data_IF_268434978727
#
_entry.id   IF_268434978727
#
_cell.length_a   1.000
_cell.length_b   1.000
_cell.length_c   1.000
_cell.angle_alpha   90.00
_cell.angle_beta   90.00
_cell.angle_gamma   90.00
#
_symmetry.space_group_name_H-M   'P 1'
#
loop_
_entity.id
_entity.type
_entity.pdbx_description
1 polymer ?
#
# COMPACT_ATOMS: atom_id res chain seq x y z
N UNK A 1 1.70 23.89 19.79
CA UNK A 1 1.07 24.76 19.63
C UNK A 1 0.14 25.07 20.82
N UNK A 2 -0.10 26.80 21.22
CA UNK A 2 -0.84 26.98 21.78
C UNK A 2 -2.29 27.30 21.43
N UNK A 3 -3.07 26.45 21.81
CA UNK A 3 -4.56 26.62 21.60
C UNK A 3 -4.90 28.21 22.36
N UNK A 4 -5.47 29.15 21.44
CA UNK A 4 -5.71 30.33 21.39
C UNK A 4 -7.50 30.56 21.58
N UNK A 5 -7.76 29.73 22.67
CA UNK A 5 -9.43 30.16 22.91
C UNK A 5 -9.88 32.15 22.30
N UNK A 6 -10.13 31.77 21.32
CA UNK A 6 -10.53 33.38 20.70
C UNK A 6 -11.81 33.35 21.62
N UNK A 7 -11.85 34.67 22.44
CA UNK A 7 -12.78 35.39 23.10
C UNK A 7 -14.28 35.69 22.12
N UNK A 8 -15.04 35.07 21.99
CA UNK A 8 -16.57 34.68 21.65
C UNK A 8 -17.26 35.58 22.22
N UNK A 9 -17.31 37.00 21.79
CA UNK A 9 -18.87 37.94 22.37
C UNK A 9 -19.62 37.98 21.33
N UNK A 10 -20.18 36.70 20.87
CA UNK A 10 -21.29 37.28 20.21
C UNK A 10 -22.44 36.80 20.97
N UNK A 11 -23.53 37.74 20.87
CA UNK A 11 -24.17 37.56 21.72
C UNK A 11 -25.33 36.18 20.73
N UNK A 12 -24.96 35.04 21.48
CA UNK A 12 -25.78 34.01 21.32
C UNK A 12 -27.09 33.74 21.91
N UNK A 13 -28.12 34.21 20.83
CA UNK A 13 -29.76 33.90 21.62
C UNK A 13 -29.46 33.13 22.79
N UNK A 14 -29.63 33.00 23.75
CA UNK A 14 -30.19 32.11 25.01
C UNK A 14 -31.30 31.49 24.28
N UNK A 15 -30.99 30.53 23.33
CA UNK A 15 -32.31 29.54 23.31
C UNK A 15 -32.25 28.36 24.61
N UNK A 16 -33.20 28.95 25.26
CA UNK A 16 -34.08 28.47 26.23
C UNK A 16 -34.83 26.93 25.96
N UNK A 17 -33.99 25.92 25.52
CA UNK A 17 -34.62 24.83 25.68
C UNK A 17 -35.44 24.17 26.82
N UNK A 18 -36.73 24.57 26.77
CA UNK A 18 -37.81 24.43 27.61
C UNK A 18 -37.95 22.38 27.24
N UNK A 19 -37.84 22.07 28.15
CA UNK A 19 -38.09 20.22 28.51
C UNK A 19 -39.39 19.93 27.75
N UNK A 20 -40.51 20.98 27.23
CA UNK A 20 -41.40 20.74 27.08
C UNK A 20 -41.56 21.05 25.35
N UNK A 21 -40.71 21.16 24.40
CA UNK A 21 -40.38 21.27 22.99
C UNK A 21 -39.18 20.03 22.66
N UNK A 22 -39.40 19.02 23.32
CA UNK A 22 -38.73 17.86 22.79
C UNK A 22 -38.40 18.03 20.60
N UNK A 23 -39.32 18.56 20.11
CA UNK A 23 -38.38 18.72 18.84
C UNK A 23 -37.69 20.07 18.48
N UNK A 24 -37.59 20.99 19.14
CA UNK A 24 -36.90 21.88 19.10
C UNK A 24 -35.27 21.71 19.68
N UNK A 25 -35.37 21.21 20.83
CA UNK A 25 -34.15 20.45 21.43
C UNK A 25 -33.61 18.97 20.46
N UNK A 26 -34.55 18.86 19.51
CA UNK A 26 -33.66 17.27 18.81
C UNK A 26 -32.45 18.54 17.89
N UNK A 27 -32.75 19.56 17.35
CA UNK A 27 -31.91 20.27 15.95
C UNK A 27 -30.64 20.43 17.02
N UNK A 28 -30.29 20.72 18.49
CA UNK A 28 -29.30 21.20 18.91
C UNK A 28 -28.54 20.22 19.59
N UNK A 29 -29.92 18.99 19.56
CA UNK A 29 -28.72 17.39 20.41
C UNK A 29 -28.51 16.63 18.49
N UNK A 30 -29.04 17.17 17.73
CA UNK A 30 -28.28 16.67 16.76
C UNK A 30 -26.75 17.19 16.16
N UNK A 31 -26.50 18.67 16.49
CA UNK A 31 -25.73 19.54 16.31
C UNK A 31 -24.38 18.79 17.12
N UNK A 32 -24.91 18.45 18.21
CA UNK A 32 -23.55 17.95 19.15
C UNK A 32 -23.31 17.08 18.80
N UNK A 33 -24.38 15.92 18.53
CA UNK A 33 -24.03 14.10 18.25
C UNK A 33 -22.99 14.48 16.95
N UNK A 34 -23.91 15.00 15.71
CA UNK A 34 -22.71 15.19 14.40
C UNK A 34 -21.26 15.75 14.71
N UNK A 35 -21.45 16.81 15.61
CA UNK A 35 -19.62 17.18 16.34
C UNK A 35 -19.09 16.16 17.11
N UNK A 36 -19.46 15.62 17.67
CA UNK A 36 -18.79 14.59 18.44
C UNK A 36 -18.74 13.60 17.82
N UNK A 37 -19.54 13.12 16.54
CA UNK A 37 -19.05 11.99 15.73
C UNK A 37 -18.01 12.26 14.66
N UNK A 38 -18.28 13.36 13.93
CA UNK A 38 -17.07 14.23 13.10
C UNK A 38 -15.69 13.76 13.76
N UNK A 39 -15.82 14.28 15.65
CA UNK A 39 -14.43 14.45 16.03
C UNK A 39 -14.06 12.55 16.09
N UNK A 40 -15.11 11.48 16.29
CA UNK A 40 -14.60 9.96 16.24
C UNK A 40 -13.58 10.22 15.19
N UNK A 41 -14.12 10.21 13.67
CA UNK A 41 -13.61 9.94 12.61
C UNK A 41 -12.13 10.84 12.62
N UNK A 42 -12.02 11.95 12.98
CA UNK A 42 -10.61 12.52 12.99
C UNK A 42 -9.68 11.81 13.40
N UNK A 43 -9.41 10.80 13.91
CA UNK A 43 -7.61 9.86 15.01
C UNK A 43 -7.64 9.18 13.60
N UNK A 44 -8.70 8.57 12.80
CA UNK A 44 -8.23 7.15 11.91
C UNK A 44 -8.01 8.45 10.36
N UNK A 45 -8.61 9.35 10.24
CA UNK A 45 -7.97 10.36 9.09
C UNK A 45 -7.15 10.54 8.93
N UNK A 46 -6.62 11.19 10.22
CA UNK A 46 -5.25 11.61 11.14
C UNK A 46 -4.38 9.90 10.86
N UNK A 47 -4.59 9.04 11.40
CA UNK A 47 -3.60 7.77 11.27
C UNK A 47 -3.84 7.70 9.65
N UNK A 48 -4.84 7.05 8.77
CA UNK A 48 -5.01 6.95 7.59
C UNK A 48 -3.91 8.15 6.34
N UNK A 49 -4.04 9.01 6.78
CA UNK A 49 -2.89 10.53 6.23
C UNK A 49 -1.38 10.01 6.49
N UNK A 50 -0.75 9.31 7.94
CA UNK A 50 0.21 9.57 8.27
C UNK A 50 0.95 7.95 7.97
N UNK A 51 -0.26 7.11 7.55
CA UNK A 51 0.34 6.00 7.87
C UNK A 51 1.05 5.93 5.71
N UNK A 52 0.03 6.76 5.26
CA UNK A 52 0.63 6.82 3.30
C UNK A 52 1.43 7.81 3.19
N UNK A 53 1.58 8.82 3.79
CA UNK A 53 2.56 9.77 3.93
C UNK A 53 4.25 9.23 3.92
N UNK A 54 3.71 8.65 5.68
CA UNK A 54 5.39 8.31 6.41
C UNK A 54 6.10 7.20 5.85
N UNK A 55 7.57 7.85 5.91
CA UNK A 55 8.39 7.11 5.26
C UNK A 55 8.24 5.14 6.14
N UNK A 56 8.06 3.99 5.93
CA UNK A 56 8.67 3.21 6.66
C UNK A 56 9.84 2.66 7.01
N UNK A 57 10.76 2.99 8.51
CA UNK A 57 11.63 3.25 8.54
C UNK A 57 12.31 1.56 8.43
N UNK A 58 12.94 1.69 7.41
CA UNK A 58 13.87 0.33 6.94
C UNK A 58 15.33 0.05 7.62
N UNK A 59 15.67 0.99 8.37
CA UNK A 59 17.24 1.11 9.01
C UNK A 59 17.36 0.21 10.08
N UNK A 60 16.31 0.07 10.70
CA UNK A 60 16.07 -1.04 11.79
C UNK A 60 16.72 -2.68 11.08
N UNK A 61 15.87 -2.38 9.56
CA UNK A 61 15.92 -4.38 9.05
C UNK A 61 17.56 -4.08 8.67
N UNK A 62 18.43 -3.65 8.54
CA UNK A 62 19.66 -3.50 7.83
C UNK A 62 20.65 -4.31 8.19
N UNK A 63 20.63 -4.70 9.63
CA UNK A 63 21.18 -6.08 10.01
C UNK A 63 21.03 -7.16 9.40
N UNK A 64 19.57 -7.26 9.73
CA UNK A 64 18.73 -8.26 8.84
C UNK A 64 19.32 -8.82 7.43
N UNK A 65 18.96 -7.58 6.65
CA UNK A 65 19.33 -7.86 5.60
C UNK A 65 21.11 -8.35 4.98
N UNK A 66 21.82 -7.49 5.91
CA UNK A 66 23.23 -7.95 5.53
C UNK A 66 23.34 -9.54 6.38
N UNK A 67 22.29 -9.95 7.08
CA UNK A 67 22.70 -11.39 7.18
C UNK A 67 22.25 -12.22 5.83
N UNK A 68 21.07 -11.48 5.53
CA UNK A 68 20.35 -12.42 4.37
C UNK A 68 21.23 -12.87 2.88
N UNK A 69 21.83 -11.07 2.74
CA UNK A 69 22.59 -11.29 1.34
C UNK A 69 24.11 -11.84 1.57
N UNK A 70 24.45 -12.20 3.29
CA UNK A 70 25.39 -13.06 3.41
C UNK A 70 25.48 -14.75 3.33
N UNK A 71 23.83 -14.82 3.69
CA UNK A 71 23.81 -16.20 3.05
C UNK A 71 23.81 -16.49 1.66
N UNK A 72 22.98 -15.18 0.97
CA UNK A 72 23.00 -15.65 -0.51
C UNK A 72 24.00 -15.97 -1.42
N UNK A 73 25.00 -15.21 -0.78
CA UNK A 73 26.90 -14.87 -1.28
C UNK A 73 27.40 -16.01 -1.39
N UNK A 74 26.94 -16.92 -0.61
CA UNK A 74 27.36 -18.54 -0.56
C UNK A 74 26.77 -19.06 -1.62
N UNK A 75 25.33 -18.86 -1.78
CA UNK A 75 24.66 -19.97 -2.87
C UNK A 75 25.24 -19.12 -4.05
N UNK A 76 25.83 -18.07 -4.66
CA UNK A 76 26.55 -17.84 -5.38
C UNK A 76 27.49 -18.45 -5.94
N UNK A 77 28.28 -18.76 -4.95
CA UNK A 77 30.02 -19.47 -5.32
C UNK A 77 29.43 -20.71 -5.76
N UNK A 78 28.57 -21.45 -5.19
CA UNK A 78 28.18 -22.83 -5.72
C UNK A 78 27.10 -22.80 -7.76
N UNK A 79 26.23 -21.64 -7.61
CA UNK A 79 25.69 -21.55 -8.89
C UNK A 79 26.62 -20.91 -9.77
N UNK A 80 27.68 -20.54 -9.77
CA UNK A 80 29.02 -19.88 -10.47
C UNK A 80 30.06 -21.33 -10.21
N UNK A 81 30.35 -22.08 -9.46
CA UNK A 81 30.91 -22.96 -9.67
C UNK A 81 30.06 -24.12 -10.72
N UNK A 82 28.75 -24.20 -10.83
CA UNK A 82 28.00 -25.68 -11.16
C UNK A 82 27.86 -24.81 -12.85
N UNK A 83 28.19 -23.51 -13.33
CA UNK A 83 27.68 -22.87 -14.77
C UNK A 83 29.22 -23.35 -15.06
N UNK A 84 30.30 -23.15 -14.39
CA UNK A 84 31.81 -23.06 -14.70
C UNK A 84 31.79 -24.33 -14.85
N UNK A 85 31.53 -25.79 -14.41
CA UNK A 85 31.87 -26.98 -14.80
C UNK A 85 30.79 -26.71 -16.19
N UNK A 86 29.64 -26.44 -16.18
CA UNK A 86 28.28 -27.05 -17.41
C UNK A 86 29.42 -26.46 -18.57
N UNK A 87 29.87 -24.82 -18.68
CA UNK A 87 30.47 -24.10 -19.43
C UNK A 87 31.95 -25.03 -20.41
N UNK A 88 32.57 -25.80 -19.35
CA UNK A 88 33.70 -26.59 -19.85
C UNK A 88 33.34 -27.76 -20.36
N UNK A 89 32.34 -28.64 -19.91
CA UNK A 89 31.67 -29.93 -20.15
C UNK A 89 31.23 -30.25 -21.99
N UNK A 90 30.54 -28.54 -21.87
CA UNK A 90 29.69 -27.94 -22.95
C UNK A 90 30.55 -27.77 -24.25
N UNK A 91 32.00 -28.38 -23.92
CA UNK A 91 33.05 -27.61 -25.03
C UNK A 91 32.11 -28.07 -26.66
N UNK A 92 31.81 -29.39 -27.10
CA UNK A 92 31.35 -29.87 -27.87
C UNK A 92 29.83 -28.97 -28.60
N UNK A 93 29.22 -29.03 -28.04
CA UNK A 93 27.56 -27.86 -28.52
C UNK A 93 27.59 -26.92 -28.27
N UNK A 94 27.83 -26.23 -29.31
CA UNK A 94 27.24 -24.80 -29.33
C UNK A 94 25.83 -23.88 -28.74
N UNK A 95 25.17 -24.87 -28.63
CA UNK A 95 23.82 -24.52 -28.36
C UNK A 95 23.88 -24.52 -26.54
N UNK A 96 24.45 -25.63 -26.13
CA UNK A 96 24.59 -25.50 -24.52
C UNK A 96 26.06 -24.54 -24.24
N UNK A 97 26.76 -24.23 -25.01
CA UNK A 97 27.93 -23.53 -24.35
C UNK A 97 27.50 -21.84 -24.52
N UNK A 98 26.79 -21.35 -25.18
CA UNK A 98 25.83 -20.70 -25.67
C UNK A 98 25.27 -20.09 -24.22
N UNK A 99 24.14 -21.16 -23.50
CA UNK A 99 23.03 -21.21 -22.58
C UNK A 99 24.13 -20.59 -21.24
N UNK A 100 25.29 -21.90 -21.55
CA UNK A 100 25.86 -21.82 -20.19
C UNK A 100 26.66 -19.99 -19.97
N UNK A 101 27.06 -19.28 -20.88
CA UNK A 101 27.45 -17.81 -20.82
C UNK A 101 26.23 -17.01 -20.36
N UNK A 102 25.42 -17.52 -20.78
CA UNK A 102 24.23 -16.54 -20.26
C UNK A 102 23.75 -16.70 -19.52
N UNK A 103 23.85 -17.66 -18.64
CA UNK A 103 23.97 -18.25 -17.27
C UNK A 103 24.58 -17.36 -16.66
N UNK A 104 26.20 -17.74 -16.58
CA UNK A 104 27.10 -16.79 -15.91
C UNK A 104 26.94 -15.10 -16.11
N UNK A 105 26.24 -14.52 -17.23
CA UNK A 105 26.21 -12.82 -17.29
C UNK A 105 24.64 -12.90 -16.37
N UNK A 106 23.83 -13.43 -16.39
CA UNK A 106 22.85 -13.59 -15.31
C UNK A 106 23.23 -13.58 -13.85
N UNK A 107 24.18 -14.41 -13.71
CA UNK A 107 24.66 -14.62 -12.06
C UNK A 107 25.37 -13.19 -11.68
N UNK A 108 26.45 -12.62 -12.62
CA UNK A 108 26.94 -11.99 -12.33
C UNK A 108 26.08 -10.12 -12.00
N UNK A 109 24.77 -10.20 -13.17
CA UNK A 109 24.37 -9.44 -13.18
C UNK A 109 22.97 -9.61 -11.48
N UNK A 110 23.23 -10.48 -11.06
CA UNK A 110 22.46 -10.94 -10.15
C UNK A 110 23.08 -10.38 -8.80
N UNK A 111 24.53 -10.85 -8.47
CA UNK A 111 25.59 -10.14 -7.62
C UNK A 111 24.98 -8.90 -7.21
N UNK A 112 25.33 -7.88 -8.36
CA UNK A 112 25.25 -6.58 -8.48
C UNK A 112 24.43 -6.07 -7.72
N UNK A 113 22.57 -6.63 -7.84
CA UNK A 113 21.52 -6.00 -8.23
C UNK A 113 21.42 -6.59 -6.47
N UNK A 114 21.67 -7.84 -6.01
CA UNK A 114 21.51 -8.47 -4.51
C UNK A 114 22.68 -7.46 -3.75
N UNK A 115 23.40 -6.90 -3.67
CA UNK A 115 24.46 -6.45 -3.08
C UNK A 115 24.12 -4.67 -3.32
N UNK A 116 23.38 -4.29 -4.30
CA UNK A 116 22.61 -2.82 -3.83
C UNK A 116 21.23 -3.16 -3.68
N UNK A 117 20.43 -3.72 -3.25
CA UNK A 117 19.01 -4.20 -2.85
C UNK A 117 18.39 -3.55 -2.08
N UNK A 118 19.20 -3.07 -0.98
CA UNK A 118 18.93 -2.32 -0.16
C UNK A 118 18.66 -0.81 -0.51
N UNK A 119 19.65 -0.38 -0.99
CA UNK A 119 19.66 1.19 -1.33
C UNK A 119 18.91 1.07 -2.55
N UNK A 120 18.54 0.61 -3.34
CA UNK A 120 17.48 -0.08 -4.60
C UNK A 120 16.07 0.41 -3.73
N UNK A 121 15.71 -0.32 -2.97
CA UNK A 121 15.06 -0.80 -2.17
C UNK A 121 14.16 1.07 -1.35
N UNK A 122 14.99 1.10 -0.90
CA UNK A 122 15.29 2.75 0.10
C UNK A 122 15.20 4.01 -1.16
N UNK A 123 15.38 4.43 -1.80
CA UNK A 123 15.58 4.81 -3.51
C UNK A 123 13.71 4.66 -3.96
N UNK A 124 13.41 3.35 -4.05
CA UNK A 124 11.84 3.35 -4.02
C UNK A 124 10.28 3.77 -3.35
N UNK A 125 10.90 3.32 -2.00
CA UNK A 125 10.15 3.96 -0.72
C UNK A 125 10.49 5.46 -0.86
N UNK A 126 11.17 6.14 -0.87
CA UNK A 126 11.39 7.83 -0.73
C UNK A 126 10.72 8.25 -1.87
N UNK A 127 11.41 7.81 -3.32
CA UNK A 127 10.26 8.35 -4.45
C UNK A 127 8.83 8.29 -3.92
N UNK A 128 8.29 7.22 -3.71
CA UNK A 128 6.87 6.49 -3.14
C UNK A 128 5.98 7.82 -2.08
N UNK A 129 7.43 7.91 -1.41
CA UNK A 129 6.63 8.56 0.00
C UNK A 129 6.36 10.42 -0.72
N UNK A 130 7.74 10.87 -1.08
CA UNK A 130 7.80 12.11 -1.95
C UNK A 130 6.44 12.14 -2.95
N UNK A 131 6.38 11.24 -4.31
CA UNK A 131 4.75 11.18 -4.83
C UNK A 131 3.98 11.56 -4.20
N UNK A 132 3.40 10.72 -3.04
CA UNK A 132 2.53 10.58 -2.12
C UNK A 132 2.13 12.11 -1.57
N UNK A 133 3.33 12.40 -0.84
CA UNK A 133 3.89 13.75 -0.04
C UNK A 133 3.25 14.75 -1.24
N UNK A 134 3.36 14.76 -2.01
CA UNK A 134 3.32 15.61 -3.18
C UNK A 134 1.49 15.85 -3.80
N UNK A 135 1.35 14.83 -3.78
CA UNK A 135 -0.47 14.50 -4.06
C UNK A 135 -1.21 15.07 -3.19
N UNK A 136 -1.11 14.89 -1.39
CA UNK A 136 -1.56 14.87 -0.78
C UNK A 136 -1.28 16.35 0.10
N UNK A 137 -0.30 17.16 -0.29
CA UNK A 137 -0.35 18.49 -0.32
C UNK A 137 -1.07 19.65 -1.37
N UNK A 138 -2.10 18.83 -2.88
CA UNK A 138 -2.79 19.47 -3.20
C UNK A 138 -4.08 18.78 -3.19
N UNK A 139 -4.28 18.30 -1.62
CA UNK A 139 -5.46 17.54 -1.12
C UNK A 139 -6.18 18.91 -0.47
N UNK A 140 -7.45 19.38 -0.87
CA UNK A 140 -7.81 20.47 0.31
C UNK A 140 -7.85 19.53 1.61
N UNK A 141 -7.59 21.20 2.79
CA UNK A 141 -8.03 20.33 4.09
C UNK A 141 -8.97 20.21 4.36
N UNK A 142 -9.80 21.00 3.61
CA UNK A 142 -11.53 20.78 4.07
C UNK A 142 -12.00 19.12 3.75
N UNK A 143 -11.42 18.38 3.23
CA UNK A 143 -11.52 17.15 2.92
C UNK A 143 -11.61 16.18 3.69
N UNK A 144 -10.84 17.08 5.02
CA UNK A 144 -10.65 15.41 6.30
C UNK A 144 -11.27 16.35 7.16
N UNK A 145 -12.28 17.82 7.29
CA UNK A 145 -13.09 18.14 8.11
C UNK A 145 -14.62 17.79 7.81
N UNK A 146 -15.52 17.27 8.65
CA UNK A 146 -16.79 17.04 8.26
C UNK A 146 -17.48 18.21 8.78
N UNK A 147 -17.65 19.24 7.87
CA UNK A 147 -18.28 20.18 7.98
C UNK A 147 -19.94 19.72 8.17
N UNK A 148 -21.11 20.36 8.85
CA UNK A 148 -22.51 19.84 8.93
C UNK A 148 -22.90 21.61 8.74
N UNK A 149 -23.33 21.48 7.64
CA UNK A 149 -23.47 23.03 7.00
C UNK A 149 -25.08 22.85 7.26
N UNK A 150 -25.81 21.63 6.43
CA UNK A 150 -27.18 21.65 6.54
C UNK A 150 -27.75 20.69 7.05
N UNK A 151 -29.07 21.59 8.21
CA UNK A 151 -30.08 21.06 8.97
C UNK A 151 -30.95 19.70 8.41
N UNK A 152 -30.89 20.00 7.45
CA UNK A 152 -31.95 18.91 6.27
C UNK A 152 -31.47 17.44 6.19
N UNK A 153 -30.46 17.48 6.43
CA UNK A 153 -29.61 16.00 6.22
C UNK A 153 -28.58 15.34 7.40
N UNK A 154 -29.32 16.18 8.89
CA UNK A 154 -28.79 15.90 9.92
C UNK A 154 -29.29 13.94 10.09
N UNK A 155 -29.97 13.98 10.15
CA UNK A 155 -30.72 12.14 10.24
C UNK A 155 -29.60 11.55 9.64
N UNK A 156 -29.88 11.56 8.04
CA UNK A 156 -29.33 10.76 6.98
C UNK A 156 -27.65 10.60 7.78
N UNK A 157 -27.11 11.76 8.08
CA UNK A 157 -25.39 11.93 8.45
C UNK A 157 -25.15 11.01 9.63
N UNK A 158 -26.31 10.80 10.85
CA UNK A 158 -26.31 9.96 11.68
C UNK A 158 -25.89 8.62 11.67
N UNK A 159 -26.96 8.53 10.42
CA UNK A 159 -26.86 7.15 9.84
C UNK A 159 -26.18 6.15 9.03
N UNK A 160 -25.01 7.40 8.42
CA UNK A 160 -23.96 6.99 7.44
C UNK A 160 -22.64 7.48 8.41
N UNK A 161 -22.59 8.20 9.30
CA UNK A 161 -21.63 7.82 10.13
C UNK A 161 -21.02 6.38 10.38
N UNK A 162 -21.67 5.67 10.80
CA UNK A 162 -21.78 4.12 11.13
C UNK A 162 -20.79 3.71 10.40
N UNK A 163 -21.28 3.41 9.10
CA UNK A 163 -20.84 2.84 7.62
C UNK A 163 -19.20 3.03 7.41
N UNK A 164 -19.29 4.81 7.58
CA UNK A 164 -18.17 5.87 7.61
C UNK A 164 -17.10 5.11 8.24
N UNK A 165 -17.28 5.08 9.41
CA UNK A 165 -16.10 4.70 10.71
C UNK A 165 -15.76 3.16 10.60
N UNK A 166 -16.65 2.55 9.86
CA UNK A 166 -16.26 0.83 9.47
C UNK A 166 -15.53 1.17 8.31
N UNK A 167 -15.72 1.42 7.54
CA UNK A 167 -14.74 1.76 6.25
C UNK A 167 -13.05 2.40 6.49
N UNK A 168 -13.81 4.12 7.45
CA UNK A 168 -12.36 4.06 7.61
C UNK A 168 -10.97 3.15 8.58
N UNK A 169 -11.64 2.37 9.38
CA UNK A 169 -10.99 1.20 10.01
C UNK A 169 -10.53 0.31 9.49
N UNK A 170 -11.64 -0.09 8.44
CA UNK A 170 -10.90 -1.66 7.40
C UNK A 170 -9.57 -0.61 6.40
N UNK A 171 -10.27 0.65 5.80
CA UNK A 171 -9.15 1.13 5.46
C UNK A 171 -7.57 1.54 6.15
N UNK A 172 -7.44 1.67 7.17
CA UNK A 172 -6.12 2.05 7.81
C UNK A 172 -5.66 0.08 8.46
N UNK A 173 -6.29 -0.49 8.75
CA UNK A 173 -6.00 -2.23 8.56
C UNK A 173 -5.09 -2.18 7.31
N UNK A 174 -5.91 -2.43 6.78
CA UNK A 174 -5.42 -2.45 5.32
C UNK A 174 -4.31 -1.68 5.12
N UNK A 175 -4.00 -0.20 5.61
CA UNK A 175 -2.73 0.37 5.27
C UNK A 175 -1.26 0.19 6.35
N UNK A 176 -2.04 -0.11 7.70
CA UNK A 176 -0.95 -0.72 8.69
C UNK A 176 -0.72 -2.46 8.03
N UNK A 177 -1.28 -3.17 7.28
CA UNK A 177 -0.82 -4.22 7.22
C UNK A 177 0.21 -4.10 5.93
N UNK A 178 -0.19 -3.16 4.56
CA UNK A 178 0.94 -2.91 3.93
C UNK A 178 2.12 -2.54 4.42
N UNK A 179 1.41 -1.50 5.49
CA UNK A 179 3.03 -0.87 6.27
C UNK A 179 4.09 -1.75 6.73
N UNK A 180 3.12 -3.21 6.91
CA UNK A 180 4.42 -4.51 8.41
C UNK A 180 4.53 -5.33 6.70
N UNK A 181 4.27 -5.53 5.91
CA UNK A 181 4.61 -5.84 4.35
C UNK A 181 5.76 -5.25 3.46
N UNK A 182 5.42 -4.27 3.89
CA UNK A 182 6.55 -3.27 2.94
C UNK A 182 7.96 -3.20 4.11
N UNK A 183 7.79 -3.25 5.20
CA UNK A 183 9.21 -3.63 6.30
C UNK A 183 9.70 -5.22 5.79
N UNK A 184 9.05 -6.01 6.00
CA UNK A 184 8.90 -7.49 5.52
C UNK A 184 9.82 -7.89 3.81
N UNK A 185 9.23 -6.30 3.34
CA UNK A 185 9.69 -6.31 1.68
C UNK A 185 11.28 -6.04 1.94
N UNK A 186 12.14 -5.35 3.08
CA UNK A 186 13.78 -5.34 2.61
C UNK A 186 14.08 -6.74 2.46
N UNK A 187 13.56 -7.97 3.54
CA UNK A 187 14.23 -9.16 3.75
C UNK A 187 13.62 -9.74 2.58
N UNK A 188 12.43 -10.14 1.91
CA UNK A 188 12.07 -10.66 0.76
C UNK A 188 12.85 -9.99 -0.73
N UNK A 189 13.04 -8.97 -0.61
CA UNK A 189 13.17 -8.30 -2.08
C UNK A 189 14.59 -8.59 -2.32
N UNK A 190 16.23 -8.94 -1.79
CA UNK A 190 17.16 -9.27 -2.24
C UNK A 190 16.79 -10.78 -2.64
N UNK A 191 15.98 -11.72 -1.32
CA UNK A 191 15.35 -12.94 -2.44
C UNK A 191 15.24 -13.16 -3.72
N UNK A 192 13.95 -12.33 -4.03
CA UNK A 192 13.28 -12.11 -5.14
C UNK A 192 14.20 -11.88 -6.16
N UNK A 193 15.05 -11.00 -6.16
CA UNK A 193 16.08 -10.96 -7.21
C UNK A 193 17.06 -11.95 -7.34
N UNK A 194 17.29 -12.80 -6.04
CA UNK A 194 17.95 -13.95 -6.79
C UNK A 194 17.47 -15.01 -7.20
N UNK A 195 16.06 -15.17 -6.83
CA UNK A 195 15.16 -15.98 -7.55
C UNK A 195 14.75 -15.79 -8.92
N UNK A 196 14.52 -14.51 -9.06
CA UNK A 196 14.49 -14.13 -10.24
C UNK A 196 15.45 -14.90 -11.59
N UNK A 197 17.01 -14.79 -11.10
CA UNK A 197 17.50 -15.61 -12.13
C UNK A 197 18.09 -16.39 -12.17
N UNK A 198 17.55 -17.27 -11.12
CA UNK A 198 17.35 -18.61 -11.15
C UNK A 198 16.45 -19.43 -11.75
N UNK A 199 16.57 -20.16 -12.75
CA UNK A 199 15.34 -20.74 -13.86
C UNK A 199 14.65 -21.62 -13.09
N UNK A 200 14.63 -22.32 -11.92
CA UNK A 200 13.40 -23.23 -11.69
C UNK A 200 12.94 -22.16 -10.54
N UNK A 201 13.57 -21.07 -10.26
CA UNK A 201 12.91 -20.11 -9.04
C UNK A 201 12.19 -18.54 -9.53
N UNK A 202 12.45 -18.72 -11.29
CA UNK A 202 12.13 -17.31 -11.44
C UNK A 202 10.33 -17.08 -11.23
N UNK A 203 9.72 -17.81 -11.24
CA UNK A 203 8.32 -17.37 -11.15
C UNK A 203 8.02 -16.61 -9.66
N UNK A 204 8.66 -17.51 -8.95
CA UNK A 204 8.87 -17.08 -6.96
C UNK A 204 9.15 -15.73 -7.33
N UNK A 205 10.66 -15.28 -7.45
CA UNK A 205 11.07 -13.78 -7.67
C UNK A 205 10.69 -13.05 -8.29
N UNK A 206 9.81 -13.44 -9.32
CA UNK A 206 9.13 -12.28 -10.19
C UNK A 206 7.65 -11.90 -9.31
N UNK A 207 7.17 -13.38 -8.75
CA UNK A 207 5.76 -12.60 -7.64
C UNK A 207 6.74 -11.96 -6.57
N UNK A 208 7.38 -11.82 -5.52
CA UNK A 208 8.04 -11.23 -4.77
C UNK A 208 8.43 -10.09 -5.09
N UNK A 209 8.93 -9.84 -6.52
CA UNK A 209 9.46 -8.74 -6.97
C UNK A 209 8.29 -7.44 -7.04
N UNK A 210 7.31 -8.12 -8.17
CA UNK A 210 5.98 -7.48 -8.52
C UNK A 210 5.16 -7.22 -7.38
N UNK A 211 5.16 -7.93 -6.38
CA UNK A 211 4.35 -7.85 -5.09
C UNK A 211 5.07 -6.54 -4.32
N UNK A 212 6.16 -6.56 -4.07
CA UNK A 212 6.98 -5.68 -3.04
C UNK A 212 6.86 -4.04 -3.59
N UNK A 213 7.11 -3.97 -5.29
CA UNK A 213 7.00 -2.84 -5.40
C UNK A 213 5.28 -2.40 -5.22
N UNK A 214 4.00 -3.15 -5.83
CA UNK A 214 3.21 -3.12 -5.68
C UNK A 214 2.97 -2.49 -4.42
N UNK A 215 3.29 -2.99 -3.35
CA UNK A 215 3.01 -2.62 -1.95
C UNK A 215 4.05 -1.23 -1.75
N UNK A 216 4.82 -1.20 -2.48
CA UNK A 216 5.68 0.36 -2.26
C UNK A 216 4.33 1.82 -2.80
N UNK A 217 4.12 1.30 -4.13
CA UNK A 217 3.67 2.36 -4.84
C UNK A 217 2.01 2.47 -4.67
N UNK A 218 1.29 1.62 -4.09
CA UNK A 218 0.06 1.65 -3.73
C UNK A 218 -0.36 2.54 -2.86
N UNK A 219 0.21 3.69 -1.81
CA UNK A 219 -0.24 4.74 -1.61
C UNK A 219 -0.19 5.82 -2.41
N UNK A 220 0.79 5.97 -3.14
CA UNK A 220 0.72 6.62 -4.20
C UNK A 220 -0.82 6.83 -5.00
N UNK A 221 -1.19 5.22 -5.47
CA UNK A 221 -2.46 5.16 -5.97
C UNK A 221 -3.17 5.72 -5.53
N UNK A 222 -3.58 5.52 -4.26
CA UNK A 222 -4.72 5.87 -4.07
C UNK A 222 -4.88 7.11 -3.11
N UNK A 223 -3.79 7.96 -3.21
CA UNK A 223 -3.31 9.41 -2.74
C UNK A 223 -4.06 10.47 -4.19
N UNK A 224 -3.77 9.74 -5.31
CA UNK A 224 -4.76 10.04 -6.82
C UNK A 224 -5.94 10.31 -6.75
N UNK A 225 -6.60 8.51 -5.86
CA UNK A 225 -8.07 8.57 -5.80
C UNK A 225 -8.66 9.90 -5.07
N UNK A 226 -7.82 10.05 -3.57
CA UNK A 226 -8.12 10.52 -3.26
C UNK A 226 -8.23 12.25 -3.12
N UNK A 227 -7.40 12.74 -4.22
CA UNK A 227 -7.46 14.07 -4.67
C UNK A 227 -8.59 14.08 -5.90
N UNK A 228 -8.74 13.05 -6.29
CA UNK A 228 -9.93 13.10 -7.42
C UNK A 228 -11.38 13.01 -6.56
N UNK A 229 -11.16 12.26 -5.63
CA UNK A 229 -12.57 12.96 -4.84
C UNK A 229 -12.36 14.42 -3.96
N UNK A 230 -11.20 14.56 -3.50
CA UNK A 230 -11.38 16.16 -3.17
C UNK A 230 -12.17 17.04 -4.05
N UNK A 231 -11.49 17.50 -5.00
CA UNK A 231 -12.09 17.90 -6.35
C UNK A 231 -13.46 17.73 -6.80
N UNK A 232 -13.96 16.70 -6.49
CA UNK A 232 -15.39 16.35 -6.73
C UNK A 232 -16.31 16.52 -5.86
N UNK A 233 -16.16 16.76 -4.28
CA UNK A 233 -16.65 17.27 -2.89
C UNK A 233 -16.89 18.84 -3.50
N UNK A 234 -16.66 19.55 -3.68
CA UNK A 234 -16.59 21.06 -4.26
C UNK A 234 -17.83 21.43 -4.80
N UNK A 235 -18.50 20.11 -5.61
CA UNK A 235 -19.92 19.91 -6.72
C UNK A 235 -20.73 20.62 -6.18
N UNK A 236 -21.62 21.74 -6.77
CA UNK A 236 -22.72 22.01 -5.78
C UNK A 236 -23.78 20.48 -5.30
N UNK A 237 -23.53 19.68 -6.60
CA UNK A 237 -24.84 18.63 -6.40
C UNK A 237 -24.48 17.93 -5.34
N UNK A 238 -23.00 18.01 -4.58
CA UNK A 238 -22.33 17.17 -3.58
C UNK A 238 -22.51 17.29 -2.22
N UNK A 239 -22.79 19.29 -2.20
CA UNK A 239 -23.23 19.85 -0.98
C UNK A 239 -24.14 18.81 0.04
N UNK A 240 -25.00 18.54 -0.49
CA UNK A 240 -25.70 17.67 0.38
C UNK A 240 -25.66 15.82 0.47
N UNK A 241 -24.39 15.62 0.07
CA UNK A 241 -24.36 14.14 0.42
C UNK A 241 -22.88 13.75 0.39
N UNK A 242 -22.29 14.90 0.82
CA UNK A 242 -20.20 14.88 1.37
C UNK A 242 -20.05 13.45 2.16
N UNK A 243 -20.87 12.85 3.12
CA UNK A 243 -20.26 11.96 3.47
C UNK A 243 -20.50 10.49 2.94
N UNK A 244 -21.59 10.86 1.95
CA UNK A 244 -21.92 9.29 1.01
C UNK A 244 -20.59 9.38 0.39
N UNK A 245 -20.35 10.74 -0.28
CA UNK A 245 -19.16 10.85 -1.21
C UNK A 245 -17.40 10.12 -0.50
N UNK A 246 -17.80 10.88 0.47
CA UNK A 246 -16.54 10.18 1.92
C UNK A 246 -16.40 8.48 1.44
N UNK A 247 -17.65 8.27 2.03
CA UNK A 247 -17.75 6.69 2.07
C UNK A 247 -17.34 5.67 0.66
N UNK A 248 -18.02 6.15 -0.33
CA UNK A 248 -17.46 6.24 -1.78
C UNK A 248 -16.03 6.17 -2.27
N UNK A 249 -15.54 7.19 -1.53
CA UNK A 249 -14.23 7.03 -2.18
C UNK A 249 -13.23 6.50 -1.20
N UNK A 250 -13.59 6.48 0.14
CA UNK A 250 -12.31 5.51 0.75
C UNK A 250 -12.79 3.74 0.26
N UNK A 251 -13.99 3.43 0.06
CA UNK A 251 -14.26 2.59 -0.92
C UNK A 251 -13.76 2.00 -1.55
N UNK A 252 -13.29 2.91 -2.88
CA UNK A 252 -12.99 2.89 -4.06
C UNK A 252 -11.87 2.66 -3.47
N UNK A 253 -10.86 3.47 -2.57
CA UNK A 253 -9.78 3.03 -2.07
C UNK A 253 -9.40 1.56 -1.87
N UNK A 254 -9.78 1.28 -0.88
CA UNK A 254 -10.09 -0.48 -0.26
C UNK A 254 -9.90 -1.32 -1.40
N UNK A 255 -10.79 -0.79 -2.38
CA UNK A 255 -11.34 -2.20 -3.68
C UNK A 255 -10.18 -2.13 -4.66
N UNK A 256 -9.69 -1.33 -4.37
CA UNK A 256 -8.70 -1.33 -5.91
C UNK A 256 -7.28 -1.06 -5.02
N UNK A 257 -6.67 -1.41 -3.92
CA UNK A 257 -6.03 -1.53 -3.14
C UNK A 257 -6.40 -3.46 -3.24
N UNK A 258 -7.35 -4.30 -2.70
CA UNK A 258 -7.97 -5.51 -2.72
C UNK A 258 -7.42 -5.90 -4.66
N UNK A 259 -8.28 -5.19 -5.45
CA UNK A 259 -7.64 -5.87 -6.77
C UNK A 259 -6.43 -5.58 -7.20
N UNK A 260 -5.46 -5.04 -6.92
CA UNK A 260 -4.06 -4.63 -7.08
C UNK A 260 -3.44 -5.62 -6.22
N UNK A 261 -3.70 -6.52 -5.23
CA UNK A 261 -3.00 -7.34 -4.56
C UNK A 261 -3.59 -8.47 -5.22
N UNK A 262 -4.68 -8.90 -5.77
CA UNK A 262 -5.84 -10.22 -6.12
C UNK A 262 -4.71 -10.42 -7.90
N UNK A 263 -4.62 -9.04 -8.44
CA UNK A 263 -3.92 -9.28 -9.49
C UNK A 263 -2.76 -9.83 -9.67
N UNK A 264 -1.98 -9.11 -8.63
CA UNK A 264 0.05 -9.70 -8.79
C UNK A 264 0.00 -11.18 -8.26
N UNK A 265 -1.05 -11.50 -6.97
CA UNK A 265 -1.15 -12.95 -6.63
C UNK A 265 -1.74 -13.82 -7.88
N UNK A 266 -2.69 -13.80 -8.82
CA UNK A 266 -3.40 -14.38 -9.84
C UNK A 266 -2.27 -14.24 -10.87
N UNK A 267 -1.89 -13.45 -11.67
CA UNK A 267 -0.59 -13.10 -12.76
C UNK A 267 0.46 -13.74 -12.47
N UNK A 268 0.96 -14.45 -11.00
CA UNK A 268 2.01 -15.16 -11.05
C UNK A 268 2.20 -15.92 -10.28
N UNK A 269 1.02 -16.28 -9.68
CA UNK A 269 0.72 -17.54 -9.21
C UNK A 269 -0.04 -18.52 -10.05
N UNK A 270 -0.69 -18.25 -11.35
CA UNK A 270 -1.50 -19.49 -11.42
C UNK A 270 -1.02 -19.75 -12.57
N UNK A 271 -0.47 -19.74 -13.51
CA UNK A 271 0.15 -19.73 -15.23
C UNK A 271 1.65 -20.80 -14.50
N UNK A 272 2.66 -20.23 -13.76
CA UNK A 272 3.84 -20.45 -13.86
C UNK A 272 3.89 -21.76 -13.18
N UNK A 273 3.70 -21.60 -11.81
CA UNK A 273 3.77 -23.14 -11.00
C UNK A 273 2.81 -24.36 -11.52
N UNK A 274 1.52 -24.29 -12.41
CA UNK A 274 1.20 -24.96 -13.20
C UNK A 274 2.03 -26.00 -14.07
N UNK A 275 2.91 -24.97 -15.02
CA UNK A 275 4.25 -25.10 -15.78
C UNK A 275 5.15 -25.91 -14.94
N UNK A 276 5.29 -25.58 -13.63
CA UNK A 276 6.63 -25.93 -13.02
C UNK A 276 6.46 -27.37 -12.40
N UNK A 277 5.46 -27.88 -12.07
CA UNK A 277 5.02 -29.33 -11.69
C UNK A 277 4.87 -29.94 -12.57
N UNK A 278 4.14 -29.50 -14.06
CA UNK A 278 4.66 -30.27 -15.15
C UNK A 278 5.72 -30.49 -15.49
N UNK A 279 6.62 -29.90 -16.02
CA UNK A 279 8.34 -30.24 -16.23
C UNK A 279 8.68 -31.04 -14.98
N UNK A 280 8.92 -30.49 -13.71
CA UNK A 280 9.52 -31.41 -12.58
C UNK A 280 9.09 -32.84 -12.70
N UNK A 281 7.52 -33.07 -12.98
CA UNK A 281 7.31 -34.65 -12.61
C UNK A 281 7.39 -35.28 -14.25
N UNK A 282 7.84 -34.78 -15.68
CA UNK A 282 7.92 -34.90 -16.61
C UNK A 282 9.59 -35.33 -16.57
N UNK A 283 10.07 -34.82 -16.10
CA UNK A 283 11.74 -35.58 -15.50
C UNK A 283 11.89 -36.26 -14.50
N UNK A 284 11.15 -36.09 -13.47
CA UNK A 284 11.10 -37.60 -13.02
C UNK A 284 10.22 -38.96 -13.43
N UNK A 285 9.70 -38.24 -14.37
CA UNK A 285 8.43 -39.92 -15.36
C UNK A 285 9.82 -40.56 -16.12
N UNK A 286 11.50 -39.88 -16.43
CA UNK A 286 12.17 -40.48 -16.92
C UNK A 286 11.69 -39.85 -18.54
N UNK A 287 11.04 -38.15 -18.70
CA UNK A 287 10.61 -38.00 -20.23
C UNK A 287 12.19 -37.16 -19.92
N UNK A 288 12.89 -37.59 -20.74
CA UNK A 288 13.97 -36.92 -21.38
C UNK A 288 14.47 -37.53 -22.67
#
# INVERSE_FOLDING_TARGET
MPISLADSSTDVPESSCSFFSPLSCLGDTARMISYSTGLAAQPFLHYIRNLMITEPNTEVFNGVWLSITGIISIFYIFFLLYSGITLIVSGDDLVKRHKAKENIKNLVIAIVLVSSSFYLYNLMIDLNSSLTSYVFSNVSSEFFTVSSDNFGNALLQIILIVPYIIVLLVTCIMFLARYLFVCLGVIFFPLGILFYFVPFLKSYGKLIINFTILLIFIPFISSIIILGSSVLINAPVVQNFVILFYIVAFLLVDFIFYLLIKFVVNKTGAGELYSGIKTAVMIAAGGL
#
